data_IF_023630856436
#
_entry.id   IF_023630856436
#
_cell.length_a   1.000
_cell.length_b   1.000
_cell.length_c   1.000
_cell.angle_alpha   90.00
_cell.angle_beta   90.00
_cell.angle_gamma   90.00
#
_symmetry.space_group_name_H-M   'P 1'
#
loop_
_entity.id
_entity.type
_entity.pdbx_description
1 polymer ?
#
# COMPACT_ATOMS: atom_id res chain seq x y z
N UNK A 1 -36.97 -4.18 -1.25
CA UNK A 1 -37.11 -5.07 -2.14
C UNK A 1 -36.38 -6.45 -1.86
N UNK A 2 -36.82 -7.78 -1.94
CA UNK A 2 -36.32 -9.00 -0.93
C UNK A 2 -35.07 -9.68 -1.17
N UNK A 3 -34.26 -9.66 -0.58
CA UNK A 3 -32.93 -10.40 -0.54
C UNK A 3 -33.15 -11.70 -1.92
N UNK A 4 -33.68 -12.33 -1.90
CA UNK A 4 -34.26 -13.33 -2.54
C UNK A 4 -34.77 -12.98 -4.52
N UNK A 5 -34.90 -11.52 -3.97
CA UNK A 5 -35.13 -10.93 -5.83
C UNK A 5 -33.54 -10.20 -5.98
N UNK A 6 -32.71 -9.87 -5.39
CA UNK A 6 -31.66 -9.48 -6.01
C UNK A 6 -30.49 -10.36 -6.03
N UNK A 7 -30.98 -11.79 -5.64
CA UNK A 7 -30.11 -12.87 -5.87
C UNK A 7 -30.03 -13.38 -7.42
N UNK A 8 -32.00 -12.93 -7.66
CA UNK A 8 -32.90 -13.95 -9.14
C UNK A 8 -32.32 -12.91 -10.33
N UNK A 9 -31.95 -11.64 -10.33
CA UNK A 9 -31.87 -10.92 -11.46
C UNK A 9 -30.18 -10.53 -11.82
N UNK A 10 -29.76 -11.83 -12.91
CA UNK A 10 -29.00 -11.17 -13.75
C UNK A 10 -28.15 -12.53 -14.64
N UNK A 11 -28.30 -12.74 -16.27
CA UNK A 11 -28.55 -13.80 -16.24
C UNK A 11 -26.51 -14.62 -17.16
N UNK A 12 -26.56 -15.50 -18.04
CA UNK A 12 -26.96 -16.01 -19.23
C UNK A 12 -26.49 -17.81 -19.45
N UNK A 13 -25.40 -18.63 -18.39
CA UNK A 13 -25.55 -19.58 -18.53
C UNK A 13 -26.12 -20.76 -17.63
N UNK A 14 -26.87 -21.69 -18.30
CA UNK A 14 -27.19 -22.71 -17.55
C UNK A 14 -26.75 -23.36 -16.69
N UNK A 15 -24.97 -23.86 -17.21
CA UNK A 15 -24.17 -24.49 -16.60
C UNK A 15 -23.09 -23.68 -15.30
N UNK A 16 -23.77 -22.54 -14.98
CA UNK A 16 -22.80 -22.00 -13.87
C UNK A 16 -23.35 -22.08 -12.58
N UNK A 17 -22.53 -22.30 -11.41
CA UNK A 17 -23.03 -22.73 -10.34
C UNK A 17 -23.72 -21.25 -9.54
N UNK A 18 -24.63 -20.91 -9.34
CA UNK A 18 -25.58 -19.59 -8.94
C UNK A 18 -25.85 -19.49 -7.84
N UNK A 19 -25.42 -20.45 -7.34
CA UNK A 19 -25.71 -20.26 -5.17
C UNK A 19 -24.78 -19.37 -5.03
N UNK A 20 -25.51 -18.10 -3.80
CA UNK A 20 -24.79 -17.54 -2.98
C UNK A 20 -24.57 -17.87 -1.51
N UNK A 21 -26.00 -18.50 -1.00
CA UNK A 21 -26.47 -19.43 -0.11
C UNK A 21 -26.31 -20.94 0.11
N UNK A 22 -25.64 -21.55 -1.00
CA UNK A 22 -25.69 -22.54 -0.68
C UNK A 22 -23.92 -23.15 -2.07
N UNK A 23 -22.83 -22.58 -1.33
CA UNK A 23 -21.63 -23.51 -2.21
C UNK A 23 -21.44 -24.51 -2.44
N UNK A 24 -20.73 -24.59 -2.98
CA UNK A 24 -20.32 -26.44 -2.98
C UNK A 24 -19.83 -26.97 -2.33
N UNK A 25 -19.54 -28.37 -1.54
CA UNK A 25 -18.94 -28.58 -0.17
C UNK A 25 -17.86 -29.07 -0.39
N UNK A 26 -17.24 -29.02 -1.85
CA UNK A 26 -15.85 -29.92 -2.25
C UNK A 26 -15.40 -28.20 -2.99
N UNK A 27 -13.83 -28.20 -2.38
CA UNK A 27 -13.45 -26.53 -2.82
C UNK A 27 -12.01 -27.34 -4.29
N UNK A 28 -13.07 -27.01 -5.26
CA UNK A 28 -12.31 -27.80 -6.96
C UNK A 28 -10.62 -27.11 -6.90
N UNK A 29 -9.60 -28.10 -6.96
CA UNK A 29 -8.66 -27.23 -7.51
C UNK A 29 -9.06 -26.06 -8.75
N UNK A 30 -8.13 -25.37 -8.48
CA UNK A 30 -7.75 -24.99 -9.95
C UNK A 30 -6.52 -24.02 -10.11
N UNK A 31 -5.20 -25.64 -11.13
CA UNK A 31 -4.11 -24.73 -11.33
C UNK A 31 -3.74 -23.96 -11.82
N UNK A 32 -4.39 -22.96 -12.84
CA UNK A 32 -4.35 -21.73 -13.38
C UNK A 32 -4.44 -20.55 -12.52
N UNK A 33 -4.70 -20.59 -11.29
CA UNK A 33 -4.72 -19.71 -9.62
C UNK A 33 -3.74 -20.06 -9.26
N UNK A 34 -4.08 -21.43 -8.48
CA UNK A 34 -3.49 -21.80 -7.45
C UNK A 34 -2.08 -22.49 -7.58
N UNK A 35 -2.05 -23.19 -8.54
CA UNK A 35 -0.67 -23.69 -9.50
C UNK A 35 0.47 -23.23 -8.63
N UNK A 36 1.56 -24.18 -8.00
CA UNK A 36 3.11 -23.78 -7.79
C UNK A 36 3.73 -23.25 -9.11
N UNK A 37 3.54 -23.25 -10.12
CA UNK A 37 4.34 -22.34 -10.91
C UNK A 37 3.94 -21.33 -10.88
N UNK A 38 2.32 -20.71 -10.70
CA UNK A 38 2.43 -19.67 -10.80
C UNK A 38 2.50 -18.44 -9.52
N UNK A 39 2.63 -19.47 -8.22
CA UNK A 39 2.35 -18.57 -6.81
C UNK A 39 4.06 -18.51 -7.13
N UNK A 40 5.27 -19.18 -7.45
CA UNK A 40 6.28 -19.34 -7.98
C UNK A 40 6.84 -18.02 -8.57
N UNK A 41 6.30 -17.64 -9.88
CA UNK A 41 6.12 -17.03 -10.88
C UNK A 41 6.09 -15.60 -10.26
N UNK A 42 5.29 -15.15 -9.69
CA UNK A 42 4.96 -14.03 -8.51
C UNK A 42 5.41 -13.86 -7.48
N UNK A 43 5.74 -14.40 -6.53
CA UNK A 43 6.06 -14.47 -4.91
C UNK A 43 8.06 -14.33 -5.52
N UNK A 44 8.41 -15.29 -6.80
CA UNK A 44 9.68 -15.01 -7.16
C UNK A 44 10.33 -14.16 -7.49
N UNK A 45 9.74 -13.18 -8.45
CA UNK A 45 9.94 -12.18 -9.00
C UNK A 45 9.93 -10.64 -8.07
N UNK A 46 9.00 -10.69 -7.59
CA UNK A 46 8.62 -9.89 -6.49
C UNK A 46 9.36 -9.67 -5.35
N UNK A 47 10.16 -10.86 -4.74
CA UNK A 47 11.48 -11.15 -4.01
C UNK A 47 12.68 -10.68 -4.62
N UNK A 48 13.08 -11.16 -5.91
CA UNK A 48 14.01 -10.91 -6.88
C UNK A 48 14.27 -9.83 -7.01
N UNK A 49 13.03 -8.67 -6.81
CA UNK A 49 13.03 -7.43 -7.14
C UNK A 49 13.24 -6.52 -5.97
N UNK A 50 12.81 -6.87 -5.09
CA UNK A 50 13.18 -6.29 -3.90
C UNK A 50 14.92 -6.69 -3.09
N UNK A 51 15.35 -8.05 -3.69
CA UNK A 51 16.44 -8.06 -3.48
C UNK A 51 17.46 -7.16 -4.17
N UNK A 52 17.44 -7.42 -6.03
CA UNK A 52 17.86 -6.46 -6.64
C UNK A 52 17.79 -5.32 -6.36
N UNK A 53 16.44 -4.82 -5.82
CA UNK A 53 16.54 -3.49 -5.41
C UNK A 53 17.42 -2.93 -4.30
N UNK A 54 17.76 -3.26 -3.66
CA UNK A 54 18.40 -3.69 -1.97
C UNK A 54 19.81 -3.89 -2.41
N UNK A 55 20.34 -4.57 -3.75
CA UNK A 55 21.48 -4.43 -3.87
C UNK A 55 22.29 -3.72 -4.56
N UNK A 56 20.95 -3.25 -5.80
CA UNK A 56 21.30 -1.86 -6.42
C UNK A 56 22.14 -0.20 -5.46
N UNK A 57 20.61 -0.41 -4.28
CA UNK A 57 20.75 0.73 -3.28
C UNK A 57 22.15 0.73 -2.61
N UNK A 58 22.55 -0.28 -1.86
CA UNK A 58 23.87 -0.58 -1.46
C UNK A 58 25.45 -0.47 -2.24
N UNK A 59 25.34 -1.32 -3.19
CA UNK A 59 26.33 -1.09 -4.07
C UNK A 59 26.47 -0.18 -5.11
N UNK A 60 25.74 0.30 -5.74
CA UNK A 60 25.79 1.13 -6.79
C UNK A 60 24.84 2.66 -6.87
N UNK A 61 24.23 2.62 -5.68
CA UNK A 61 23.50 4.10 -5.95
C UNK A 61 24.84 5.46 -4.94
N UNK A 62 24.16 6.87 -5.82
CA UNK A 62 25.25 7.54 -5.56
C UNK A 62 24.41 8.65 -4.87
N UNK A 63 24.70 8.81 -3.64
CA UNK A 63 23.61 9.71 -2.93
C UNK A 63 23.97 11.31 -3.70
N UNK A 64 24.95 11.84 -4.50
CA UNK A 64 25.42 12.63 -4.74
C UNK A 64 25.35 13.51 -5.99
N UNK A 65 24.89 12.73 -6.50
CA UNK A 65 24.00 12.75 -8.09
C UNK A 65 22.81 13.20 -7.45
N UNK A 66 21.89 14.31 -8.50
CA UNK A 66 20.76 14.42 -8.72
C UNK A 66 19.86 13.71 -9.70
N UNK A 67 18.85 12.70 -9.06
CA UNK A 67 18.16 11.82 -10.14
C UNK A 67 17.25 12.74 -11.33
N UNK A 68 16.99 13.94 -11.21
CA UNK A 68 16.23 14.39 -11.81
C UNK A 68 17.03 15.83 -12.57
N UNK A 69 18.57 15.64 -12.33
CA UNK A 69 19.26 17.04 -13.21
C UNK A 69 19.21 16.25 -15.00
N UNK A 70 18.52 17.81 -15.52
CA UNK A 70 18.45 18.36 -16.85
C UNK A 70 19.42 19.02 -17.28
N UNK A 71 20.42 18.63 -18.13
CA UNK A 71 21.15 19.75 -18.80
C UNK A 71 21.05 20.77 -19.68
N UNK A 72 19.71 19.92 -20.40
CA UNK A 72 19.13 21.17 -21.68
C UNK A 72 18.30 22.43 -20.71
N UNK A 73 17.74 22.45 -19.17
CA UNK A 73 17.20 23.20 -18.55
C UNK A 73 18.37 24.18 -17.87
N UNK A 74 19.34 24.09 -17.59
CA UNK A 74 20.12 24.64 -16.27
C UNK A 74 20.56 26.02 -17.54
N UNK A 75 20.36 26.01 -18.54
CA UNK A 75 20.52 27.38 -19.35
C UNK A 75 18.90 28.43 -19.80
N UNK A 76 18.13 28.07 -19.00
CA UNK A 76 16.79 28.31 -19.29
C UNK A 76 16.38 29.53 -18.84
N UNK A 77 16.50 29.31 -17.06
CA UNK A 77 16.27 29.63 -15.70
C UNK A 77 17.29 30.05 -14.75
N UNK A 78 18.92 29.94 -15.10
CA UNK A 78 19.51 30.80 -14.01
C UNK A 78 19.62 30.61 -12.92
N UNK A 79 19.20 29.58 -12.20
CA UNK A 79 19.31 28.87 -10.84
C UNK A 79 19.61 27.84 -10.92
N UNK A 80 21.09 27.21 -10.80
CA UNK A 80 21.24 25.88 -10.67
C UNK A 80 20.99 25.42 -9.44
N UNK A 81 20.24 24.25 -9.26
CA UNK A 81 19.31 23.45 -8.46
C UNK A 81 20.29 23.31 -7.22
N UNK A 82 21.04 23.46 -6.43
CA UNK A 82 21.68 23.13 -4.98
C UNK A 82 21.21 21.23 -4.44
N UNK A 83 21.10 20.38 -5.71
CA UNK A 83 21.33 18.91 -4.83
C UNK A 83 22.36 18.52 -3.43
N UNK A 84 21.18 18.22 -2.68
CA UNK A 84 21.64 17.72 -1.39
C UNK A 84 21.79 16.28 -0.94
N UNK A 85 22.32 15.55 -0.53
CA UNK A 85 22.16 14.08 -0.13
C UNK A 85 21.41 14.27 1.13
N UNK A 86 20.55 13.17 1.13
CA UNK A 86 19.86 12.61 2.15
C UNK A 86 20.98 11.99 3.17
N UNK A 87 21.31 12.48 4.07
CA UNK A 87 21.74 12.29 5.88
C UNK A 87 21.94 10.47 6.02
N UNK A 88 20.91 10.30 6.23
CA UNK A 88 20.98 8.99 6.16
C UNK A 88 21.26 7.88 4.87
N UNK A 89 20.90 8.35 3.98
CA UNK A 89 21.62 7.52 2.69
C UNK A 89 23.25 7.68 2.43
N UNK A 90 24.00 8.23 2.94
CA UNK A 90 24.96 8.98 3.04
C UNK A 90 25.88 8.04 3.89
N UNK A 91 25.38 7.79 5.40
CA UNK A 91 25.60 7.23 6.74
C UNK A 91 25.09 5.51 5.64
N UNK A 92 24.21 4.89 5.57
CA UNK A 92 24.17 3.54 5.01
C UNK A 92 25.04 3.56 3.93
N UNK A 93 25.26 4.33 2.96
CA UNK A 93 26.18 3.91 1.93
C UNK A 93 27.79 3.46 2.36
N UNK A 94 27.84 4.64 3.45
CA UNK A 94 29.78 4.36 4.51
C UNK A 94 29.48 2.72 4.64
N UNK A 95 28.36 2.40 5.59
CA UNK A 95 28.79 1.21 6.27
C UNK A 95 29.24 -0.05 4.99
N UNK A 96 28.68 0.19 3.84
CA UNK A 96 28.67 -0.59 2.77
C UNK A 96 30.00 -0.53 1.45
N UNK A 97 30.95 1.06 1.91
CA UNK A 97 32.47 1.39 1.47
C UNK A 97 33.29 0.27 1.34
N UNK A 98 33.30 -0.86 2.13
CA UNK A 98 34.51 -1.80 1.80
C UNK A 98 34.09 -2.48 0.56
N UNK A 99 32.90 -3.12 0.50
CA UNK A 99 32.13 -4.20 -0.49
C UNK A 99 32.21 -3.02 -1.69
N UNK A 100 31.81 -1.84 -1.72
CA UNK A 100 31.60 -1.16 -2.89
C UNK A 100 33.35 -0.68 -3.44
N UNK A 101 34.28 -0.61 -2.54
CA UNK A 101 35.63 -0.61 -2.94
C UNK A 101 35.94 -1.67 -4.06
N UNK A 102 35.75 -3.23 -3.76
CA UNK A 102 36.08 -4.27 -4.10
C UNK A 102 35.68 -4.15 -5.40
N UNK A 103 34.34 -3.61 -6.12
CA UNK A 103 34.10 -3.24 -7.25
C UNK A 103 34.35 -2.71 -7.78
N UNK A 104 35.03 -1.51 -7.63
CA UNK A 104 35.75 -1.09 -8.79
C UNK A 104 34.88 0.76 -9.38
N UNK A 105 35.36 1.24 -10.08
CA UNK A 105 34.82 2.78 -10.51
C UNK A 105 34.03 2.41 -11.59
N UNK A 106 34.97 1.65 -12.80
CA UNK A 106 34.17 1.25 -14.04
C UNK A 106 33.10 0.36 -14.20
N UNK A 107 33.33 -0.50 -13.06
CA UNK A 107 32.51 -1.29 -12.74
C UNK A 107 31.09 -0.94 -12.50
N UNK A 108 31.18 0.05 -11.49
CA UNK A 108 29.76 0.26 -11.31
C UNK A 108 28.65 0.88 -12.22
N UNK A 109 29.14 1.54 -13.03
CA UNK A 109 28.58 2.37 -14.98
C UNK A 109 28.03 1.11 -15.04
N UNK A 110 28.44 0.05 -14.82
CA UNK A 110 28.61 -1.19 -16.09
C UNK A 110 27.03 -1.75 -14.99
N UNK A 111 27.22 -2.09 -13.43
CA UNK A 111 26.59 -2.77 -12.71
C UNK A 111 24.94 -1.92 -12.65
N UNK A 112 25.27 -0.22 -12.73
CA UNK A 112 23.92 0.75 -12.59
C UNK A 112 23.15 0.39 -14.58
N UNK A 113 23.87 -0.10 -15.06
CA UNK A 113 22.94 -0.21 -16.35
C UNK A 113 22.18 -1.82 -16.15
N UNK A 114 23.37 -2.76 -15.73
CA UNK A 114 22.79 -4.04 -15.66
C UNK A 114 21.28 -3.76 -15.04
N UNK A 115 21.50 -3.62 -13.70
CA UNK A 115 20.42 -3.74 -12.77
C UNK A 115 19.38 -2.99 -13.35
N UNK A 116 19.74 -1.31 -13.89
CA UNK A 116 18.53 -1.17 -14.66
C UNK A 116 17.57 -1.77 -15.52
N UNK A 117 18.21 -2.61 -16.42
CA UNK A 117 17.41 -3.18 -16.95
C UNK A 117 16.90 -4.41 -16.81
N UNK A 118 17.73 -5.56 -15.66
CA UNK A 118 16.70 -6.08 -15.35
C UNK A 118 15.78 -5.77 -14.34
N UNK A 119 15.93 -5.27 -13.63
CA UNK A 119 14.34 -4.43 -12.95
C UNK A 119 13.64 -3.46 -13.93
N UNK A 120 13.73 -3.04 -14.92
CA UNK A 120 12.97 -2.47 -15.66
C UNK A 120 12.12 -4.02 -16.38
N UNK A 121 12.88 -4.86 -17.01
CA UNK A 121 12.09 -6.34 -17.18
C UNK A 121 11.32 -7.00 -16.05
N UNK A 122 12.08 -6.93 -14.75
CA UNK A 122 11.46 -8.06 -13.99
C UNK A 122 9.69 -7.39 -13.23
N UNK A 123 9.76 -5.94 -13.69
CA UNK A 123 8.56 -4.95 -13.70
C UNK A 123 7.43 -4.96 -14.58
N UNK A 124 8.17 -5.11 -16.23
CA UNK A 124 7.14 -5.36 -16.99
C UNK A 124 6.49 -6.47 -16.93
N UNK A 125 7.53 -7.84 -16.78
CA UNK A 125 6.74 -8.94 -16.41
C UNK A 125 5.42 -8.64 -15.42
N UNK A 126 6.14 -8.63 -14.24
CA UNK A 126 4.82 -8.65 -12.69
C UNK A 126 3.63 -7.23 -13.46
N UNK A 127 3.87 -6.66 -14.49
CA UNK A 127 2.90 -5.64 -14.93
C UNK A 127 1.68 -6.51 -15.49
N UNK A 128 1.89 -6.83 -16.53
CA UNK A 128 1.41 -7.70 -17.17
C UNK A 128 0.97 -9.05 -17.66
N UNK A 129 1.64 -10.29 -16.07
CA UNK A 129 1.41 -10.88 -15.31
C UNK A 129 -0.04 -10.21 -14.56
N UNK A 130 0.41 -8.91 -13.34
CA UNK A 130 -0.79 -8.80 -12.73
C UNK A 130 -2.15 -8.42 -12.76
N UNK A 131 -2.09 -7.57 -14.58
CA UNK A 131 -2.94 -7.33 -15.59
C UNK A 131 -3.90 -8.72 -15.77
N UNK A 132 -2.84 -9.72 -16.26
CA UNK A 132 -3.46 -11.13 -17.18
C UNK A 132 -4.48 -11.42 -15.92
N UNK A 133 -3.61 -11.86 -14.46
CA UNK A 133 -4.32 -12.31 -13.66
C UNK A 133 -5.93 -12.23 -13.12
N UNK A 134 -5.49 -10.67 -13.26
CA UNK A 134 -6.73 -9.85 -12.91
C UNK A 134 -7.84 -10.20 -13.99
N UNK A 135 -7.24 -10.10 -14.93
CA UNK A 135 -8.36 -10.02 -16.06
C UNK A 135 -8.83 -10.91 -16.50
N UNK A 136 -7.92 -12.27 -15.98
CA UNK A 136 -8.45 -13.59 -16.01
C UNK A 136 -9.61 -13.96 -15.02
N UNK A 137 -9.50 -13.82 -13.97
CA UNK A 137 -10.78 -13.72 -12.62
C UNK A 137 -11.45 -13.05 -12.72
N UNK A 138 -11.45 -11.65 -13.85
CA UNK A 138 -12.59 -10.87 -13.91
C UNK A 138 -13.79 -11.97 -15.12
N UNK A 139 -12.99 -12.56 -15.83
CA UNK A 139 -13.69 -13.13 -17.11
C UNK A 139 -14.29 -14.27 -15.98
N UNK A 140 -13.25 -15.05 -15.61
CA UNK A 140 -14.02 -16.70 -14.69
C UNK A 140 -14.98 -16.44 -13.54
N UNK A 141 -14.81 -15.04 -13.23
CA UNK A 141 -16.06 -14.35 -12.22
C UNK A 141 -17.71 -14.73 -12.60
N UNK A 142 -17.95 -14.34 -14.35
CA UNK A 142 -19.10 -14.72 -14.86
C UNK A 142 -19.75 -15.93 -14.41
N UNK A 143 -19.12 -16.74 -14.59
CA UNK A 143 -19.23 -18.34 -14.03
C UNK A 143 -19.56 -18.66 -12.78
N UNK A 144 -18.18 -19.09 -12.39
CA UNK A 144 -17.81 -19.36 -10.54
C UNK A 144 -16.31 -19.41 -10.66
N UNK A 145 -16.01 -18.76 -9.78
CA UNK A 145 -14.56 -17.96 -8.95
C UNK A 145 -15.10 -18.21 -7.48
N UNK A 146 -14.16 -19.56 -6.76
CA UNK A 146 -14.06 -19.59 -5.28
C UNK A 146 -13.46 -18.46 -4.97
N UNK A 147 -14.03 -18.18 -3.43
CA UNK A 147 -13.53 -17.17 -2.57
C UNK A 147 -12.40 -17.29 -2.88
N UNK A 148 -11.72 -18.58 -2.49
CA UNK A 148 -10.52 -18.84 -1.85
C UNK A 148 -9.01 -18.15 -3.37
N UNK A 149 -9.64 -18.78 -4.17
CA UNK A 149 -8.95 -18.80 -5.60
C UNK A 149 -9.01 -16.75 -5.87
N UNK A 150 -10.44 -16.21 -5.88
CA UNK A 150 -10.49 -15.20 -6.00
C UNK A 150 -9.46 -14.28 -4.38
N UNK A 151 -9.28 -14.53 -3.35
CA UNK A 151 -8.41 -14.08 -2.14
C UNK A 151 -6.64 -14.15 -2.85
N UNK A 152 -6.79 -15.48 -3.26
CA UNK A 152 -5.06 -15.18 -4.18
C UNK A 152 -4.86 -14.83 -5.15
N UNK A 153 -5.69 -14.60 -6.31
CA UNK A 153 -5.70 -13.92 -7.05
C UNK A 153 -5.47 -12.38 -6.95
N UNK A 154 -6.69 -12.06 -6.34
CA UNK A 154 -6.41 -10.60 -5.31
C UNK A 154 -4.89 -10.02 -4.76
N UNK A 155 -4.32 -11.47 -4.02
CA UNK A 155 -3.05 -11.33 -3.37
C UNK A 155 -1.65 -11.02 -4.58
N UNK A 156 -2.46 -11.88 -5.49
CA UNK A 156 -0.95 -11.87 -6.34
C UNK A 156 -1.09 -10.60 -7.05
N UNK A 157 -2.01 -9.74 -7.54
CA UNK A 157 -2.02 -8.71 -8.33
C UNK A 157 -1.33 -7.70 -7.30
N UNK A 158 -1.78 -7.69 -5.89
CA UNK A 158 -1.54 -7.03 -4.69
C UNK A 158 -0.05 -6.90 -4.86
N UNK A 159 0.72 -7.96 -4.73
CA UNK A 159 2.05 -8.06 -5.02
C UNK A 159 3.09 -7.62 -6.19
N UNK A 160 2.15 -7.79 -7.00
CA UNK A 160 2.31 -6.82 -8.79
C UNK A 160 2.32 -5.43 -8.47
N UNK A 161 1.71 -4.65 -7.52
CA UNK A 161 1.24 -3.43 -7.39
C UNK A 161 2.44 -2.85 -6.88
N UNK A 162 2.71 -3.88 -5.60
CA UNK A 162 4.23 -3.32 -4.66
C UNK A 162 5.38 -3.58 -5.21
N UNK A 163 5.55 -4.18 -6.38
CA UNK A 163 6.54 -4.44 -6.94
C UNK A 163 6.88 -3.41 -7.97
N UNK A 164 5.86 -2.80 -8.57
CA UNK A 164 5.64 -1.85 -9.61
C UNK A 164 5.93 -0.32 -8.91
N UNK A 165 5.80 -0.32 -7.36
CA UNK A 165 6.20 0.90 -6.38
C UNK A 165 7.34 1.13 -6.29
N UNK A 166 7.91 -0.16 -6.05
CA UNK A 166 9.14 -0.37 -5.47
C UNK A 166 10.39 -0.05 -6.65
N UNK A 167 9.53 -0.66 -7.73
CA UNK A 167 10.43 0.17 -9.70
C UNK A 167 10.91 1.26 -9.83
N UNK A 168 9.35 2.23 -9.69
CA UNK A 168 9.32 3.12 -10.02
C UNK A 168 10.77 4.13 -8.75
N UNK A 169 10.48 3.45 -7.99
CA UNK A 169 11.60 4.32 -6.91
C UNK A 169 12.89 4.18 -7.24
N UNK A 170 13.10 2.70 -7.36
CA UNK A 170 14.64 2.74 -7.88
C UNK A 170 15.18 2.92 -9.34
N UNK A 171 14.24 3.67 -10.28
CA UNK A 171 14.74 3.89 -11.16
C UNK A 171 13.54 4.81 -11.76
N UNK A 172 13.81 6.33 -10.94
CA UNK A 172 12.92 7.47 -11.06
C UNK A 172 14.26 8.01 -11.95
N UNK A 173 15.54 8.31 -11.93
CA UNK A 173 16.34 8.61 -12.85
C UNK A 173 16.29 8.24 -14.04
N UNK A 174 16.09 7.33 -14.65
CA UNK A 174 15.75 6.61 -16.09
C UNK A 174 14.16 6.68 -16.60
N UNK A 175 13.22 6.85 -15.50
CA UNK A 175 12.11 7.25 -16.08
C UNK A 175 12.11 9.06 -16.65
N UNK A 176 13.01 9.58 -15.85
CA UNK A 176 12.95 10.77 -15.79
C UNK A 176 13.41 11.68 -17.21
N UNK A 177 14.47 10.32 -18.13
CA UNK A 177 15.20 10.86 -19.21
C UNK A 177 13.83 9.62 -20.10
N UNK A 178 13.37 8.96 -20.08
CA UNK A 178 12.21 8.42 -21.18
C UNK A 178 10.93 8.15 -20.69
N UNK A 179 10.30 9.16 -20.89
CA UNK A 179 9.03 10.20 -20.62
C UNK A 179 7.63 9.31 -21.16
N UNK A 180 8.03 8.95 -22.16
CA UNK A 180 6.82 8.01 -22.84
C UNK A 180 6.70 6.99 -22.19
N UNK A 181 7.71 5.77 -21.95
CA UNK A 181 7.90 4.77 -21.70
C UNK A 181 7.35 4.66 -20.52
N UNK A 182 7.60 5.88 -19.53
CA UNK A 182 7.32 6.52 -18.26
C UNK A 182 5.61 6.48 -18.37
N UNK A 183 5.15 7.06 -19.01
CA UNK A 183 3.95 7.33 -19.16
C UNK A 183 2.82 6.42 -18.98
N UNK A 184 3.27 5.07 -20.48
CA UNK A 184 2.48 4.24 -20.61
C UNK A 184 2.67 3.28 -19.50
N UNK A 185 3.21 3.20 -18.43
CA UNK A 185 3.92 2.27 -17.53
C UNK A 185 2.93 2.75 -16.36
N UNK A 186 2.94 4.32 -16.29
CA UNK A 186 1.91 4.83 -15.12
C UNK A 186 0.50 4.54 -15.78
N UNK A 187 0.14 4.64 -16.72
CA UNK A 187 -1.80 4.00 -17.26
C UNK A 187 -1.36 2.77 -16.89
N UNK A 188 -0.69 1.69 -17.42
CA UNK A 188 -0.85 0.22 -17.15
C UNK A 188 -1.08 0.53 -15.45
N UNK A 189 -0.04 1.10 -14.89
CA UNK A 189 -0.29 0.72 -13.56
C UNK A 189 -1.46 1.50 -12.64
N UNK A 190 -1.86 2.65 -13.08
CA UNK A 190 -3.17 2.93 -12.76
C UNK A 190 -4.36 1.90 -13.20
N UNK A 191 -4.77 1.16 -13.99
CA UNK A 191 -5.58 0.48 -14.83
C UNK A 191 -5.43 -0.74 -13.86
N UNK A 192 -4.17 -1.71 -13.24
CA UNK A 192 -3.79 -2.11 -12.14
C UNK A 192 -4.62 -2.39 -11.42
N UNK A 193 -4.43 -1.02 -10.82
CA UNK A 193 -4.91 -0.53 -9.02
C UNK A 193 -6.58 -0.21 -9.26
N UNK A 194 -6.97 0.25 -10.27
CA UNK A 194 -8.30 0.25 -10.41
C UNK A 194 -8.96 -1.63 -10.51
N UNK A 195 -8.24 -1.67 -11.11
CA UNK A 195 -8.76 -3.62 -11.42
C UNK A 195 -8.69 -4.21 -9.44
N UNK A 196 -7.56 -3.97 -9.40
CA UNK A 196 -7.12 -4.50 -7.71
C UNK A 196 -8.16 -3.89 -6.62
N UNK A 197 -8.20 -2.78 -6.82
CA UNK A 197 -9.33 -2.16 -5.26
C UNK A 197 -10.75 -2.69 -5.79
N UNK A 198 -11.11 -3.13 -7.05
CA UNK A 198 -12.43 -3.51 -7.49
C UNK A 198 -11.89 -4.86 -6.87
N UNK A 199 -11.51 -5.65 -7.08
CA UNK A 199 -10.86 -7.01 -6.82
C UNK A 199 -10.76 -7.48 -4.88
N UNK A 200 -10.32 -6.04 -4.39
CA UNK A 200 -10.17 -6.77 -3.01
C UNK A 200 -11.42 -6.53 -2.31
N UNK A 201 -12.72 -5.97 -2.82
CA UNK A 201 -13.98 -5.57 -2.21
C UNK A 201 -14.14 -6.99 -1.64
N UNK A 202 -14.42 -8.00 -2.57
CA UNK A 202 -15.09 -9.24 -2.23
C UNK A 202 -14.24 -9.67 -0.76
N UNK A 203 -12.09 -9.79 -0.95
CA UNK A 203 -11.93 -10.15 -0.08
C UNK A 203 -12.24 -9.22 1.46
N UNK A 204 -12.52 -8.52 1.51
CA UNK A 204 -12.99 -8.22 2.94
C UNK A 204 -13.99 -8.69 3.66
N UNK A 205 -14.33 -9.69 2.85
CA UNK A 205 -15.78 -10.51 3.86
C UNK A 205 -15.34 -11.94 3.76
N UNK A 206 -13.75 -11.74 3.59
CA UNK A 206 -13.20 -13.52 4.10
C UNK A 206 -12.27 -13.76 5.27
N UNK A 207 -13.19 -13.91 5.77
CA UNK A 207 -12.14 -14.14 7.43
C UNK A 207 -12.13 -15.44 8.21
N UNK A 208 -11.52 -16.30 6.97
CA UNK A 208 -11.41 -17.67 7.60
C UNK A 208 -10.22 -18.02 8.33
N UNK A 209 -9.46 -16.43 8.54
CA UNK A 209 -8.41 -17.09 9.69
C UNK A 209 -8.63 -17.23 10.75
N UNK A 210 -9.93 -16.36 11.21
CA UNK A 210 -10.42 -16.11 12.56
C UNK A 210 -11.12 -17.20 13.55
N UNK A 211 -11.01 -18.26 14.15
CA UNK A 211 -12.01 -19.15 14.33
C UNK A 211 -12.70 -18.72 15.23
N UNK A 212 -12.86 -18.00 15.89
CA UNK A 212 -13.71 -17.13 16.87
C UNK A 212 -14.61 -16.68 16.26
N UNK A 213 -14.48 -16.30 15.05
CA UNK A 213 -14.85 -14.81 14.28
C UNK A 213 -16.38 -15.77 13.52
N UNK A 214 -17.55 -15.64 13.21
CA UNK A 214 -18.47 -16.60 12.25
C UNK A 214 -18.06 -15.90 10.39
N UNK A 215 -18.06 -16.42 9.87
CA UNK A 215 -17.70 -16.34 8.64
C UNK A 215 -19.00 -16.12 7.61
N UNK A 216 -18.68 -15.21 6.79
CA UNK A 216 -19.62 -15.04 5.95
C UNK A 216 -19.41 -15.86 4.50
N UNK A 217 -18.27 -16.13 4.49
CA UNK A 217 -17.73 -17.38 3.07
C UNK A 217 -17.33 -18.17 3.86
N UNK A 218 -17.52 -19.37 3.29
CA UNK A 218 -16.40 -20.45 2.96
C UNK A 218 -15.28 -20.48 1.79
N UNK A 219 -14.21 -21.39 1.90
CA UNK A 219 -13.04 -21.16 0.32
C UNK A 219 -14.03 -21.28 -0.45
N UNK A 220 -15.02 -22.32 -0.42
CA UNK A 220 -15.93 -22.83 -1.61
C UNK A 220 -16.61 -21.75 -2.09
N UNK A 221 -17.14 -20.65 -1.37
CA UNK A 221 -17.96 -19.78 -1.93
C UNK A 221 -18.16 -19.41 -3.00
N UNK A 222 -19.06 -18.64 -3.64
CA UNK A 222 -18.96 -18.17 -5.22
C UNK A 222 -18.54 -16.53 -4.87
N UNK A 223 -17.24 -15.93 -5.21
CA UNK A 223 -16.58 -14.93 -4.88
C UNK A 223 -17.48 -13.60 -5.52
N UNK A 224 -18.65 -13.51 -6.52
CA UNK A 224 -19.04 -12.97 -7.59
C UNK A 224 -19.93 -12.48 -6.08
N UNK A 225 -20.77 -12.98 -5.33
CA UNK A 225 -21.45 -12.85 -4.15
C UNK A 225 -21.61 -11.79 -3.07
N UNK A 226 -20.01 -11.55 -2.84
CA UNK A 226 -19.17 -10.72 -2.22
C UNK A 226 -19.08 -8.81 -2.60
N UNK A 227 -19.15 -8.98 -4.19
CA UNK A 227 -19.16 -7.40 -4.41
C UNK A 227 -20.60 -6.80 -4.43
N UNK A 228 -21.43 -7.06 -3.76
CA UNK A 228 -22.87 -6.34 -3.07
C UNK A 228 -22.68 -6.39 -1.62
N UNK A 229 -22.64 -5.17 -0.76
CA UNK A 229 -22.78 -5.56 0.46
C UNK A 229 -24.36 -6.10 1.09
N UNK A 230 -24.77 -5.40 0.58
CA UNK A 230 -26.38 -6.60 0.90
C UNK A 230 -26.43 -7.84 0.37
N UNK A 231 -25.81 -8.54 -0.35
CA UNK A 231 -25.82 -9.72 -0.67
C UNK A 231 -24.98 -10.42 -0.07
N UNK A 232 -23.50 -9.91 0.30
CA UNK A 232 -22.90 -10.33 1.84
C UNK A 232 -23.12 -10.47 3.30
N UNK A 233 -24.26 -9.16 3.30
CA UNK A 233 -25.12 -9.49 4.81
C UNK A 233 -26.17 -10.38 4.47
N UNK A 234 -26.88 -10.72 3.60
CA UNK A 234 -27.76 -11.75 3.83
C UNK A 234 -27.00 -13.31 3.85
N UNK A 235 -26.44 -14.02 3.33
CA UNK A 235 -25.24 -14.65 3.17
C UNK A 235 -25.13 -14.42 4.88
N UNK A 236 -23.94 -13.42 5.14
CA UNK A 236 -23.65 -13.42 6.75
C UNK A 236 -25.12 -13.81 7.69
N UNK A 237 -25.77 -13.83 7.59
CA UNK A 237 -27.43 -13.64 8.21
C UNK A 237 -27.58 -14.82 7.95
N UNK A 238 -27.77 -15.73 6.96
CA UNK A 238 -28.00 -17.16 6.71
C UNK A 238 -27.42 -18.12 7.33
N UNK A 239 -25.90 -17.67 7.07
CA UNK A 239 -24.47 -18.81 7.93
C UNK A 239 -24.65 -18.60 9.46
N UNK A 240 -24.61 -17.24 10.05
CA UNK A 240 -24.52 -17.64 11.43
C UNK A 240 -25.65 -18.53 12.17
N UNK A 241 -27.11 -18.49 11.36
CA UNK A 241 -28.26 -19.22 12.05
C UNK A 241 -28.25 -20.82 11.67
N UNK A 242 -27.56 -21.12 10.76
CA UNK A 242 -27.23 -22.83 10.42
C UNK A 242 -26.21 -22.97 10.89
N UNK A 243 -25.15 -22.24 11.50
CA UNK A 243 -23.54 -22.62 12.24
C UNK A 243 -24.84 -22.81 13.92
N UNK A 244 -25.47 -22.92 13.91
CA UNK A 244 -26.40 -24.08 15.36
C UNK A 244 -26.24 -23.24 16.77
N UNK A 245 -24.91 -22.23 16.41
CA UNK A 245 -24.61 -21.40 17.78
C UNK A 245 -25.37 -20.22 18.08
N UNK A 246 -26.63 -19.75 17.11
CA UNK A 246 -27.23 -19.07 17.19
C UNK A 246 -28.54 -18.97 16.95
N UNK A 247 -29.31 -20.51 17.26
CA UNK A 247 -30.20 -21.12 16.23
C UNK A 247 -30.64 -21.28 17.51
N UNK A 248 -32.47 -20.92 18.29
CA UNK A 248 -33.09 -21.18 19.25
C UNK A 248 -34.44 -21.66 18.92
N UNK A 249 -34.83 -22.89 19.64
CA UNK A 249 -36.62 -23.22 19.35
C UNK A 249 -37.28 -22.54 19.91
N UNK A 250 -38.03 -21.53 19.57
CA UNK A 250 -39.45 -20.97 20.38
C UNK A 250 -40.82 -21.78 19.91
N UNK A 251 -42.02 -21.21 20.55
CA UNK A 251 -43.21 -22.01 20.04
C UNK A 251 -43.59 -22.24 19.13
N UNK A 252 -43.09 -21.08 17.97
CA UNK A 252 -43.58 -21.07 16.38
C UNK A 252 -42.41 -21.27 15.80
N UNK A 253 -41.51 -21.68 15.93
CA UNK A 253 -40.78 -22.85 15.05
C UNK A 253 -38.99 -22.22 15.42
N UNK A 254 -38.41 -22.73 14.24
CA UNK A 254 -36.60 -22.50 14.33
C UNK A 254 -36.53 -20.81 14.40
N UNK A 255 -36.16 -19.61 15.04
CA UNK A 255 -35.81 -18.44 14.41
C UNK A 255 -34.67 -18.17 15.11
N UNK A 256 -33.84 -16.98 14.39
CA UNK A 256 -32.55 -16.89 13.89
C UNK A 256 -32.53 -15.80 15.49
N UNK A 257 -31.81 -15.68 16.38
CA UNK A 257 -31.21 -14.99 17.37
C UNK A 257 -29.81 -14.85 17.45
N UNK A 258 -30.12 -13.82 16.59
CA UNK A 258 -29.16 -12.64 16.47
C UNK A 258 -28.42 -12.18 18.08
N UNK A 259 -27.30 -12.68 18.47
CA UNK A 259 -27.12 -12.18 19.93
C UNK A 259 -26.86 -10.62 19.72
N UNK A 260 -27.32 -10.11 20.96
CA UNK A 260 -26.91 -8.56 21.30
C UNK A 260 -25.55 -8.36 20.88
N UNK A 261 -24.18 -9.13 20.99
CA UNK A 261 -22.65 -8.41 20.59
C UNK A 261 -22.65 -8.86 19.35
N UNK A 262 -23.12 -9.86 18.01
CA UNK A 262 -23.14 -10.06 16.52
C UNK A 262 -22.81 -8.47 16.01
N UNK A 263 -21.91 -7.99 15.93
CA UNK A 263 -22.04 -6.78 15.07
C UNK A 263 -21.76 -6.74 13.44
N UNK A 264 -22.34 -5.69 12.63
CA UNK A 264 -22.36 -5.87 11.48
C UNK A 264 -21.22 -6.66 10.91
N UNK A 265 -21.42 -7.10 9.51
CA UNK A 265 -20.45 -7.54 8.44
C UNK A 265 -19.21 -7.44 8.63
N UNK A 266 -19.11 -5.24 8.47
CA UNK A 266 -18.57 -4.29 8.56
C UNK A 266 -17.33 -4.60 9.51
N UNK A 267 -17.90 -5.00 11.05
CA UNK A 267 -16.88 -4.89 12.40
C UNK A 267 -15.91 -6.18 12.46
N UNK A 268 -15.98 -6.65 11.50
CA UNK A 268 -14.64 -8.11 11.37
C UNK A 268 -13.58 -7.55 10.92
N UNK A 269 -12.43 -8.04 11.44
CA UNK A 269 -10.98 -7.63 11.31
C UNK A 269 -10.67 -7.90 9.86
N UNK A 270 -11.07 -8.58 9.13
CA UNK A 270 -10.88 -8.86 7.41
C UNK A 270 -11.67 -7.21 6.72
N UNK A 271 -12.70 -6.69 7.48
CA UNK A 271 -13.15 -5.70 6.89
C UNK A 271 -12.41 -4.51 6.70
N UNK A 272 -11.82 -4.36 8.12
CA UNK A 272 -10.97 -3.29 8.74
C UNK A 272 -9.80 -3.09 7.82
N UNK A 273 -8.88 -4.29 7.95
CA UNK A 273 -7.44 -4.73 7.53
C UNK A 273 -7.82 -4.60 5.35
N UNK A 274 -8.90 -4.70 5.47
CA UNK A 274 -8.43 -4.54 3.88
C UNK A 274 -9.32 -3.30 3.48
N UNK A 275 -9.98 -2.29 4.15
CA UNK A 275 -10.08 -0.82 4.08
C UNK A 275 -8.89 -0.03 4.44
N UNK A 276 -8.05 -0.87 5.34
CA UNK A 276 -6.20 -0.56 5.49
C UNK A 276 -6.11 -0.56 4.53
N UNK A 277 -5.85 -1.59 4.05
CA UNK A 277 -4.86 -1.91 2.70
C UNK A 277 -5.19 -0.92 1.61
N UNK A 278 -6.41 -1.02 1.34
CA UNK A 278 -7.08 0.26 0.01
C UNK A 278 -6.32 1.14 0.12
N UNK A 279 -6.25 1.83 1.51
CA UNK A 279 -6.21 3.15 1.50
C UNK A 279 -5.03 3.41 1.00
N UNK A 280 -3.95 2.49 2.25
CA UNK A 280 -2.38 2.22 1.32
C UNK A 280 -2.35 2.19 0.64
N UNK A 281 -2.57 1.49 -0.81
CA UNK A 281 -2.19 0.98 -1.64
C UNK A 281 -2.60 2.42 -2.51
N UNK A 282 -3.51 3.23 -2.65
CA UNK A 282 -4.12 4.46 -3.58
C UNK A 282 -3.29 5.48 -2.65
N UNK A 283 -2.86 5.52 -1.43
CA UNK A 283 -2.37 6.43 -0.65
C UNK A 283 -0.54 6.31 -1.38
N UNK A 284 0.15 5.07 -1.33
CA UNK A 284 1.25 5.00 -2.40
C UNK A 284 1.33 5.01 -3.54
N UNK A 285 0.20 4.48 -4.65
CA UNK A 285 0.23 4.94 -6.06
C UNK A 285 0.37 6.17 -5.75
N UNK A 286 -0.50 7.39 -5.52
CA UNK A 286 -0.32 8.67 -5.37
C UNK A 286 0.76 9.57 -5.34
N UNK A 287 1.23 9.20 -3.65
CA UNK A 287 2.38 9.58 -3.73
C UNK A 287 3.71 9.14 -4.69
N UNK A 288 3.41 8.36 -5.12
CA UNK A 288 4.78 8.30 -6.39
C UNK A 288 4.81 8.74 -7.29
N UNK A 289 3.14 8.51 -7.53
CA UNK A 289 2.73 9.68 -9.24
C UNK A 289 3.14 10.88 -8.92
N UNK A 290 2.71 11.71 -8.40
CA UNK A 290 3.18 12.90 -7.24
C UNK A 290 4.84 13.28 -7.72
N UNK A 291 5.32 12.31 -7.27
CA UNK A 291 7.02 12.46 -7.38
C UNK A 291 7.47 12.01 -8.86
N UNK A 292 7.14 10.99 -9.51
CA UNK A 292 7.25 11.17 -10.71
C UNK A 292 7.55 12.31 -11.64
N UNK A 293 6.36 12.84 -11.12
CA UNK A 293 5.77 14.58 -12.23
C UNK A 293 6.57 15.78 -11.27
N UNK A 294 7.39 16.57 -11.64
CA UNK A 294 7.94 17.78 -11.02
C UNK A 294 7.15 18.89 -10.91
N UNK A 295 6.23 18.99 -12.06
CA UNK A 295 5.19 19.60 -11.54
C UNK A 295 4.30 19.29 -10.18
N UNK A 296 3.59 18.07 -10.48
CA UNK A 296 3.00 18.07 -9.32
C UNK A 296 4.12 17.72 -7.94
N UNK A 297 5.42 17.45 -7.92
CA UNK A 297 5.79 17.65 -7.19
C UNK A 297 6.19 18.98 -6.21
N UNK A 298 6.40 20.04 -7.44
CA UNK A 298 6.42 21.39 -6.71
C UNK A 298 5.56 22.22 -6.06
N UNK A 299 4.15 21.93 -6.93
CA UNK A 299 2.82 22.50 -6.14
C UNK A 299 2.72 21.74 -5.08
N UNK A 300 2.38 20.12 -4.83
CA UNK A 300 2.56 19.60 -3.94
C UNK A 300 2.99 20.10 -2.22
N UNK A 301 4.88 20.93 -2.89
CA UNK A 301 5.77 21.01 -1.65
C UNK A 301 5.36 22.21 -0.79
N UNK A 302 4.37 23.44 -2.46
CA UNK A 302 4.57 24.54 -1.52
C UNK A 302 2.96 24.56 -1.10
N UNK A 303 2.27 24.05 -1.47
CA UNK A 303 0.14 23.45 -0.90
C UNK A 303 0.81 23.37 0.93
N UNK A 304 1.16 21.87 0.34
CA UNK A 304 1.09 20.79 2.28
C UNK A 304 2.26 21.06 2.64
N UNK A 305 3.75 20.94 2.10
CA UNK A 305 4.34 20.76 3.08
C UNK A 305 4.72 22.19 3.98
N UNK A 306 4.62 23.22 3.43
CA UNK A 306 4.18 24.81 3.72
C UNK A 306 3.22 25.16 4.59
N UNK A 307 2.26 24.39 4.83
CA UNK A 307 1.37 24.27 5.97
C UNK A 307 1.69 23.48 7.06
N UNK A 308 2.35 22.02 6.63
CA UNK A 308 2.53 21.19 7.85
C UNK A 308 3.49 21.53 8.84
N UNK A 309 4.33 22.24 8.17
CA UNK A 309 6.05 22.38 8.39
C UNK A 309 5.43 23.67 9.66
N UNK A 310 4.70 24.83 9.22
CA UNK A 310 4.35 25.80 10.08
C UNK A 310 3.25 25.11 11.11
N UNK A 311 2.66 24.80 11.00
CA UNK A 311 1.29 24.09 11.94
C UNK A 311 2.77 23.24 12.97
N UNK A 312 3.48 22.44 12.31
CA UNK A 312 3.90 21.10 13.21
C UNK A 312 5.45 22.54 13.93
N UNK A 313 6.25 23.69 13.91
CA UNK A 313 6.52 24.55 14.42
C UNK A 313 5.71 24.92 15.56
N UNK A 314 4.70 25.19 15.06
CA UNK A 314 3.99 26.25 16.10
C UNK A 314 3.21 25.17 16.99
N UNK A 315 2.87 23.51 17.01
CA UNK A 315 2.58 22.59 17.85
C UNK A 315 3.88 22.22 18.83
N UNK A 316 5.17 21.94 18.15
CA UNK A 316 6.29 22.03 18.80
C UNK A 316 6.77 23.36 19.79
N UNK A 317 6.55 24.53 19.57
CA UNK A 317 6.54 25.62 20.36
C UNK A 317 5.37 25.39 21.44
N UNK A 318 4.31 25.19 20.95
CA UNK A 318 2.83 24.94 21.86
C UNK A 318 3.45 24.52 23.10
N UNK A 319 3.87 22.89 22.48
CA UNK A 319 4.48 22.00 23.29
C UNK A 319 5.63 22.06 24.00
N UNK A 320 6.89 22.85 24.04
CA UNK A 320 7.81 23.42 24.26
C UNK A 320 7.48 24.65 25.73
N UNK A 321 6.66 25.10 25.56
CA UNK A 321 5.85 26.28 26.11
C UNK A 321 5.26 26.13 27.17
N UNK A 322 4.26 25.06 26.81
CA UNK A 322 3.64 24.63 28.03
C UNK A 322 4.58 23.65 28.91
N UNK A 323 5.73 22.99 28.59
CA UNK A 323 6.85 22.28 29.28
C UNK A 323 7.19 23.30 30.52
N UNK A 324 8.21 24.54 29.69
CA UNK A 324 8.51 25.45 30.18
C UNK A 324 7.88 26.02 31.21
N UNK A 325 6.26 26.22 31.74
CA UNK A 325 5.32 26.81 32.30
C UNK A 325 5.05 25.86 33.80
N UNK A 326 5.54 24.40 33.41
CA UNK A 326 5.77 23.37 34.76
C UNK A 326 6.74 23.78 35.57
N UNK A 327 7.87 24.37 35.29
CA UNK A 327 8.93 24.18 36.24
C UNK A 327 9.17 25.18 37.43
N UNK A 328 7.98 24.43 38.03
CA UNK A 328 7.81 24.82 39.24
C UNK A 328 6.66 24.54 40.21
N UNK A 329 6.44 23.40 40.31
CA UNK A 329 5.33 22.70 41.41
C UNK A 329 5.69 21.33 41.75
N UNK A 330 5.77 20.72 42.67
CA UNK A 330 6.17 19.78 44.08
C UNK A 330 6.20 18.24 43.05
N UNK A 331 7.34 17.64 42.81
CA UNK A 331 8.09 16.26 42.27
C UNK A 331 7.40 15.43 41.97
N UNK A 332 6.78 14.77 43.00
CA UNK A 332 6.40 13.18 42.77
C UNK A 332 4.84 12.61 43.11
N UNK A 333 3.93 13.30 42.89
CA UNK A 333 2.67 13.02 42.48
C UNK A 333 2.14 13.35 41.47
N UNK A 334 2.42 14.73 40.88
CA UNK A 334 2.10 15.78 39.22
C UNK A 334 2.60 14.70 37.60
N UNK A 335 3.88 14.12 38.46
CA UNK A 335 5.21 13.53 37.25
C UNK A 335 3.84 12.47 36.33
N UNK A 336 3.50 11.03 37.29
CA UNK A 336 3.06 10.45 36.74
C UNK A 336 1.69 10.53 36.06
N UNK A 337 0.68 11.80 36.15
CA UNK A 337 -0.36 11.32 35.51
C UNK A 337 -0.73 12.52 34.39
N UNK A 338 0.61 13.64 34.38
CA UNK A 338 0.69 14.31 33.30
C UNK A 338 1.74 13.71 32.16
N UNK A 339 2.61 12.96 32.50
CA UNK A 339 3.66 12.70 31.65
C UNK A 339 3.20 12.21 30.60
N UNK A 340 1.78 10.75 30.68
CA UNK A 340 1.78 9.91 30.58
C UNK A 340 0.55 10.35 28.67
N UNK A 341 -0.31 11.43 29.01
CA UNK A 341 -1.03 12.05 27.99
C UNK A 341 0.22 12.92 27.01
N UNK A 342 1.47 13.82 27.75
CA UNK A 342 2.24 14.10 27.06
C UNK A 342 3.38 13.82 26.59
N UNK A 343 3.46 12.38 26.84
CA UNK A 343 4.62 11.56 26.29
C UNK A 343 4.11 10.89 25.20
N UNK A 344 2.22 10.47 25.47
CA UNK A 344 2.04 10.07 24.32
C UNK A 344 1.61 10.76 23.30
N UNK A 345 0.86 11.88 23.25
CA UNK A 345 1.07 13.11 22.17
C UNK A 345 2.56 13.34 21.57
N UNK A 346 3.61 13.36 22.57
CA UNK A 346 5.04 13.44 21.87
C UNK A 346 5.38 12.09 20.92
N UNK A 347 4.66 10.93 21.59
CA UNK A 347 5.41 10.11 20.88
C UNK A 347 4.41 9.76 19.81
N UNK A 348 2.75 9.83 19.53
CA UNK A 348 2.17 10.04 18.58
C UNK A 348 2.33 10.80 17.44
N UNK A 349 2.80 12.36 18.15
CA UNK A 349 3.61 12.97 17.44
C UNK A 349 5.02 12.85 16.73
N UNK A 350 5.69 12.11 17.18
CA UNK A 350 7.09 11.79 16.99
C UNK A 350 6.89 10.44 15.99
N UNK A 351 5.78 9.62 15.87
CA UNK A 351 5.00 8.44 14.96
C UNK A 351 4.82 9.18 13.86
N UNK A 352 3.49 9.71 14.27
CA UNK A 352 3.04 10.97 12.88
C UNK A 352 3.92 11.49 12.11
N UNK A 353 5.08 12.14 12.81
CA UNK A 353 6.18 12.72 12.31
C UNK A 353 7.60 12.28 11.59
N UNK A 354 6.85 10.41 12.03
CA UNK A 354 8.25 9.80 11.51
C UNK A 354 7.76 9.32 10.41
N UNK A 355 6.13 8.60 10.43
CA UNK A 355 5.67 8.72 9.52
C UNK A 355 5.43 9.66 8.32
N UNK A 356 5.38 10.66 8.61
CA UNK A 356 5.09 12.00 7.75
C UNK A 356 6.46 12.27 7.50
N UNK A 357 7.72 11.86 7.95
CA UNK A 357 8.71 12.22 7.16
C UNK A 357 9.49 10.79 6.98
N UNK A 358 8.67 9.54 6.88
CA UNK A 358 9.07 8.42 6.34
C UNK A 358 8.42 8.46 4.65
N UNK A 359 7.46 9.21 4.58
CA UNK A 359 6.29 9.00 3.90
C UNK A 359 7.14 11.27 2.88
N UNK A 360 7.54 11.79 3.83
CA UNK A 360 8.58 12.99 3.42
C UNK A 360 9.89 12.80 3.09
N UNK A 361 10.55 11.07 3.77
CA UNK A 361 11.56 11.29 3.03
C UNK A 361 12.18 10.09 1.79
N UNK A 362 10.97 9.47 1.13
CA UNK A 362 10.54 9.23 0.08
C UNK A 362 9.94 10.57 -0.66
N UNK A 363 10.08 12.10 -0.20
CA UNK A 363 9.98 13.46 -0.76
C UNK A 363 11.33 14.01 -0.30
N UNK A 364 12.10 13.56 0.09
CA UNK A 364 13.18 14.18 0.52
C UNK A 364 14.19 14.95 -0.41
N UNK A 365 14.05 13.99 -1.38
CA UNK A 365 15.11 14.22 -2.73
C UNK A 365 14.61 15.62 -3.35
N UNK A 366 14.04 16.67 -2.56
CA UNK A 366 14.14 17.98 -3.22
C UNK A 366 14.20 18.79 -2.08
N UNK A 367 14.75 18.66 -1.26
CA UNK A 367 14.70 19.42 0.17
C UNK A 367 16.04 19.87 0.79
N UNK A 368 16.91 20.52 0.02
CA UNK A 368 18.02 21.44 0.98
C UNK A 368 18.57 22.88 -0.03
N UNK A 369 17.16 23.40 -0.74
CA UNK A 369 17.27 24.45 -1.15
C UNK A 369 17.51 25.66 -0.22
N UNK A 370 16.63 25.94 1.14
CA UNK A 370 15.91 27.04 1.48
C UNK A 370 16.02 27.11 3.20
N UNK A 371 17.01 26.59 3.89
CA UNK A 371 16.75 26.62 5.46
C UNK A 371 18.15 27.03 5.75
N UNK A 372 19.06 28.05 5.21
CA UNK A 372 20.06 28.60 5.18
C UNK A 372 20.39 29.57 4.91
N UNK A 373 19.98 30.85 5.08
CA UNK A 373 19.64 32.40 5.13
C UNK A 373 18.68 32.64 6.11
N UNK A 374 19.28 32.44 7.46
CA UNK A 374 18.36 33.24 8.41
C UNK A 374 19.24 33.31 9.38
N UNK A 375 20.77 33.12 10.54
CA UNK A 375 21.25 33.45 11.03
C UNK A 375 23.01 33.23 10.52
N UNK A 376 23.46 34.93 10.27
CA UNK A 376 24.94 34.74 10.52
C UNK A 376 24.92 36.04 9.74
N UNK A 377 24.73 37.35 10.55
CA UNK A 377 24.88 38.76 10.04
C UNK A 377 24.50 39.61 11.14
N UNK A 378 25.31 39.52 12.57
CA UNK A 378 25.10 40.38 13.41
C UNK A 378 26.74 39.54 14.32
N UNK A 379 27.81 40.36 13.69
CA UNK A 379 28.65 40.77 14.69
C UNK A 379 30.08 40.56 13.25
N UNK A 380 30.11 41.71 12.71
CA UNK A 380 31.43 43.05 12.60
C UNK A 380 30.91 44.44 12.03
#
# INVERSE_FOLDING_TARGET
>A
MDAAQLLRREPANPNCVKGCLEPPDDLEPNPDVGGVGVVIGFLGTAWLVVILATLRYCLVFDPATDPLENPDRGLRYGKKHIWKSNVIDVKTIAMFAGLRKRLGHDSRSRWTMAFNKILLSMCDIQLLTGLGILLSGFISLSCYMSAYHWKLISYLAWFSNLTHAACLSALRAHFYSNQTERNYRMVLMAVLLAALITAMVPTSYFNWDTPWESTASVPSSNARCFFSQNTAQAVWNSRICKDGRYSGKLADGYQCIHPSGVGPITATNSYESSMISIGLLIFNFVSRSIKMFRTLSEITKDAIRGKVARWSAHCLTATVKAHRRFGNTSPKRRLLAILRPLDLMISSYLVAKLYLEIMLSELADVSAGHTSHSCMSSNM
#
